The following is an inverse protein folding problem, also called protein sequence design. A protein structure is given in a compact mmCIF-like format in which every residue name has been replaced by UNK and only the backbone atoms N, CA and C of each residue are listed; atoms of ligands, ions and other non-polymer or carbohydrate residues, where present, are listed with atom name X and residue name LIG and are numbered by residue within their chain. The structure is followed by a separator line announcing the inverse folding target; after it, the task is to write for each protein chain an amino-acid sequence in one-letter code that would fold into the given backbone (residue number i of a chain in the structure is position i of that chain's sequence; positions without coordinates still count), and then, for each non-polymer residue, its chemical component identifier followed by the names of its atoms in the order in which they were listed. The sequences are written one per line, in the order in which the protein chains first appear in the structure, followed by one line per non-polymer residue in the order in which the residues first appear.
data_IF_117899091815
#
_entry.id   IF_117899091815
#
_cell.length_a   1.000
_cell.length_b   1.000
_cell.length_c   1.000
_cell.angle_alpha   90.00
_cell.angle_beta   90.00
_cell.angle_gamma   90.00
#
_symmetry.space_group_name_H-M   'P 1'
#
loop_
_entity.id
_entity.type
_entity.pdbx_description
1 polymer ?
#
# COMPACT_ATOMS: atom_id res chain seq x y z
N UNK A 1 17.78 1.30 10.46
CA UNK A 1 16.92 0.72 9.42
C UNK A 1 17.42 -0.02 8.66
N UNK A 2 17.17 -1.30 8.86
CA UNK A 2 17.51 -2.31 7.64
C UNK A 2 16.71 -2.30 6.32
N UNK A 3 16.92 -2.81 5.16
CA UNK A 3 16.21 -2.46 4.29
C UNK A 3 15.11 -3.70 4.14
N UNK A 4 14.04 -3.36 3.53
CA UNK A 4 13.04 -4.64 4.11
C UNK A 4 13.22 -5.58 2.62
N UNK A 5 12.80 -6.75 3.25
CA UNK A 5 12.85 -8.17 2.43
C UNK A 5 11.95 -8.26 1.27
N UNK A 6 12.17 -7.98 -0.04
CA UNK A 6 11.32 -8.09 -1.10
C UNK A 6 10.92 -9.24 -0.87
N UNK A 7 9.69 -9.84 -1.12
CA UNK A 7 8.91 -11.32 -0.97
C UNK A 7 8.50 -11.23 -2.42
N UNK A 8 7.51 -10.00 -2.89
CA UNK A 8 6.81 -10.05 -4.31
C UNK A 8 7.35 -8.45 -5.05
N UNK A 9 7.68 -8.37 -5.96
CA UNK A 9 8.28 -7.63 -6.91
C UNK A 9 7.51 -7.00 -8.23
N UNK A 10 6.85 -5.44 -8.11
CA UNK A 10 6.53 -5.49 -9.63
C UNK A 10 5.60 -6.13 -10.25
N UNK A 11 4.48 -6.63 -9.55
CA UNK A 11 3.23 -7.55 -9.71
C UNK A 11 2.21 -6.38 -9.80
N UNK A 12 1.65 -6.73 -11.45
CA UNK A 12 0.83 -6.10 -11.98
C UNK A 12 -0.63 -6.39 -11.68
N UNK A 13 -1.72 -5.53 -11.15
CA UNK A 13 -2.52 -5.61 -10.46
C UNK A 13 -3.71 -4.56 -10.18
N UNK A 14 -4.91 -4.49 -10.06
CA UNK A 14 -5.79 -3.70 -9.39
C UNK A 14 -5.61 -3.32 -7.82
N UNK A 15 -5.29 -2.35 -7.23
CA UNK A 15 -5.88 -2.22 -5.85
C UNK A 15 -7.56 -1.16 -5.77
N UNK A 16 -8.20 -1.32 -4.52
CA UNK A 16 -9.16 -0.39 -3.92
C UNK A 16 -8.89 0.31 -2.36
N UNK A 17 -8.80 1.80 -2.61
CA UNK A 17 -8.76 2.39 -1.38
C UNK A 17 -9.70 2.88 -1.25
N UNK A 18 -9.99 3.22 -0.45
CA UNK A 18 -10.92 3.65 0.79
C UNK A 18 -12.23 2.68 0.54
N UNK A 19 -12.35 1.80 -0.11
CA UNK A 19 -13.44 0.84 -1.07
C UNK A 19 -14.07 2.11 -1.66
N UNK A 20 -13.78 2.80 -2.64
CA UNK A 20 -14.01 3.62 -3.50
C UNK A 20 -13.36 3.71 -4.55
N UNK A 21 -12.05 4.22 -4.92
CA UNK A 21 -11.42 4.25 -5.60
C UNK A 21 -10.40 3.24 -6.03
N UNK A 22 -10.60 2.86 -7.32
CA UNK A 22 -10.02 1.67 -8.04
C UNK A 22 -8.75 2.49 -8.74
N UNK A 23 -7.88 1.70 -8.73
CA UNK A 23 -6.30 2.07 -9.78
C UNK A 23 -5.87 0.37 -10.32
N UNK A 24 -5.24 0.75 -11.51
CA UNK A 24 -4.37 -0.36 -11.62
C UNK A 24 -2.86 0.04 -11.30
N UNK A 25 -2.26 -0.87 -11.14
CA UNK A 25 -1.22 -0.81 -10.27
C UNK A 25 0.23 -1.46 -10.77
N UNK A 26 1.46 -1.34 -10.23
CA UNK A 26 2.49 -2.74 -10.02
C UNK A 26 2.50 -2.67 -8.45
N UNK A 27 2.57 -3.20 -7.79
CA UNK A 27 2.85 -3.95 -6.39
C UNK A 27 3.56 -4.41 -6.28
N UNK A 28 4.80 -4.06 -5.13
CA UNK A 28 5.76 -4.79 -4.68
C UNK A 28 5.60 -4.76 -3.17
N UNK A 29 5.59 -6.03 -2.75
CA UNK A 29 5.38 -6.43 -0.70
C UNK A 29 6.90 -6.75 -0.44
N UNK A 30 7.08 -6.66 0.34
CA UNK A 30 8.18 -7.16 1.53
C UNK A 30 7.52 -6.93 2.87
N UNK A 31 8.88 -7.49 3.66
CA UNK A 31 8.65 -7.31 5.16
C UNK A 31 9.30 -6.39 5.47
N UNK A 32 9.59 -5.03 6.73
CA UNK A 32 9.97 -4.48 7.10
C UNK A 32 10.37 -4.90 8.54
N UNK A 33 11.64 -4.33 8.84
CA UNK A 33 12.31 -4.33 10.86
C UNK A 33 11.11 -4.87 11.16
N UNK A 34 10.94 -5.63 12.14
CA UNK A 34 9.55 -5.98 13.07
C UNK A 34 8.30 -6.41 12.75
N UNK A 35 8.35 -7.12 11.52
CA UNK A 35 7.26 -7.91 11.46
C UNK A 35 6.35 -7.02 10.26
N UNK A 36 6.32 -6.30 10.20
CA UNK A 36 5.42 -5.15 9.52
C UNK A 36 5.19 -5.54 7.79
N UNK A 37 4.27 -4.97 7.44
CA UNK A 37 4.59 -5.53 5.94
C UNK A 37 4.52 -3.94 5.01
N UNK A 38 6.06 -3.57 4.16
CA UNK A 38 6.19 -3.25 3.42
C UNK A 38 5.63 -3.15 1.77
N UNK A 39 4.84 -1.90 1.66
CA UNK A 39 4.41 -2.24 0.38
C UNK A 39 4.90 -0.46 -0.30
N UNK A 40 5.28 -1.12 -1.70
CA UNK A 40 5.51 0.31 -3.24
C UNK A 40 4.60 -0.03 -4.27
N UNK A 41 3.82 0.95 -4.03
CA UNK A 41 2.56 1.26 -5.09
C UNK A 41 3.00 2.24 -6.39
N UNK A 42 2.83 1.51 -7.33
CA UNK A 42 3.35 2.40 -8.52
C UNK A 42 1.72 2.46 -9.19
N UNK A 43 0.94 3.94 -9.12
CA UNK A 43 0.02 3.81 -10.08
C UNK A 43 0.19 4.37 -11.47
N UNK A 44 -0.36 3.37 -11.95
CA UNK A 44 0.16 3.89 -13.68
C UNK A 44 -1.17 3.97 -14.29
N UNK A 45 -0.96 4.80 -15.19
CA UNK A 45 -2.56 5.20 -16.54
C UNK A 45 -3.39 5.95 -15.47
N UNK A 46 -2.62 6.86 -15.01
CA UNK A 46 -3.90 7.81 -14.06
C UNK A 46 -4.15 8.66 -14.57
N UNK A 47 -5.73 9.21 -14.47
CA UNK A 47 -6.21 10.28 -15.37
C UNK A 47 -6.13 11.68 -13.84
N UNK A 48 -5.63 12.83 -14.87
CA UNK A 48 -5.65 13.79 -13.99
C UNK A 48 -6.23 14.25 -12.79
N UNK A 49 -7.79 13.75 -13.05
CA UNK A 49 -8.32 13.45 -11.29
C UNK A 49 -7.57 12.53 -10.47
N UNK A 50 -7.55 11.28 -10.82
CA UNK A 50 -6.86 10.38 -10.27
C UNK A 50 -5.98 10.45 -9.73
N UNK A 51 -4.38 11.02 -10.37
CA UNK A 51 -3.70 11.86 -9.53
C UNK A 51 -3.85 12.94 -8.35
N UNK A 52 -4.91 13.33 -8.79
CA UNK A 52 -4.68 14.74 -7.79
C UNK A 52 -5.76 13.92 -6.49
N UNK A 53 -6.46 12.98 -6.36
CA UNK A 53 -7.20 12.07 -5.45
C UNK A 53 -6.01 10.87 -4.68
N UNK A 54 -4.68 10.91 -5.34
CA UNK A 54 -3.99 9.78 -5.00
C UNK A 54 -2.90 10.49 -4.32
N UNK A 55 -2.79 11.97 -5.15
CA UNK A 55 -1.77 13.10 -4.09
C UNK A 55 -2.39 13.71 -3.38
N UNK A 56 -4.06 13.55 -2.58
CA UNK A 56 -4.59 13.85 -1.60
C UNK A 56 -4.72 13.02 -0.40
N UNK A 57 -4.76 11.66 -0.73
CA UNK A 57 -4.41 10.50 -0.01
C UNK A 57 -3.18 10.72 0.67
N UNK A 58 -1.99 10.70 -0.01
CA UNK A 58 -1.15 10.53 -0.05
C UNK A 58 -0.04 11.48 1.08
N UNK A 59 -1.14 12.20 1.22
CA UNK A 59 -0.87 13.59 2.79
C UNK A 59 -1.91 13.12 3.72
N UNK A 60 -2.41 12.28 4.06
CA UNK A 60 -3.15 12.02 5.18
C UNK A 60 -2.60 11.08 5.66
N UNK A 61 -2.27 11.75 7.72
CA UNK A 61 -1.66 11.15 8.46
C UNK A 61 -2.48 10.34 8.99
N UNK A 62 -2.97 9.14 8.16
CA UNK A 62 -4.09 8.14 9.03
C UNK A 62 -3.74 7.23 8.22
N UNK A 63 -4.44 5.78 8.34
CA UNK A 63 -4.41 4.78 7.97
C UNK A 63 -5.58 4.70 6.91
N UNK A 64 -4.90 3.56 5.54
CA UNK A 64 -5.91 4.16 4.50
C UNK A 64 -6.48 2.64 4.21
N UNK A 65 -7.94 2.47 4.15
CA UNK A 65 -8.06 0.79 3.62
C UNK A 65 -7.83 0.72 2.02
N UNK A 66 -7.44 -0.28 2.26
CA UNK A 66 -6.26 -1.00 0.63
C UNK A 66 -7.46 -2.81 1.12
N UNK A 67 -7.87 -2.91 -0.89
CA UNK A 67 -7.74 -4.52 -1.14
C UNK A 67 -6.78 -4.54 -2.24
N UNK A 68 -6.60 -5.82 -2.50
CA UNK A 68 -5.97 -6.31 -4.06
C UNK A 68 -5.60 -7.42 -4.09
N UNK A 69 -6.23 -7.42 -5.28
CA UNK A 69 -6.55 -9.00 -5.77
C UNK A 69 -5.00 -10.09 -5.38
N UNK A 70 -3.86 -9.38 -5.22
CA UNK A 70 -2.51 -10.39 -4.77
C UNK A 70 -2.56 -10.38 -3.43
N UNK A 71 -2.96 -9.37 -2.91
CA UNK A 71 -2.96 -9.97 -1.55
C UNK A 71 -3.99 -10.30 -0.69
N UNK A 72 -4.96 -10.48 -1.90
CA UNK A 72 -6.56 -12.01 -0.95
C UNK A 72 -5.76 -13.14 -1.62
N UNK A 73 -5.53 -13.18 -2.94
CA UNK A 73 -4.95 -14.48 -3.35
C UNK A 73 -3.73 -15.31 -2.55
N UNK A 74 -2.95 -13.95 -2.24
CA UNK A 74 -1.66 -14.42 -1.25
C UNK A 74 -1.76 -14.83 0.01
N UNK A 75 -2.66 -14.35 0.61
CA UNK A 75 -3.47 -14.68 1.65
C UNK A 75 -2.62 -13.33 2.76
N UNK A 76 -2.18 -12.19 2.37
CA UNK A 76 -1.55 -11.29 3.09
C UNK A 76 -2.74 -10.57 4.07
N UNK A 77 -2.17 -10.53 5.23
CA UNK A 77 -3.29 -10.02 6.36
C UNK A 77 -2.76 -8.32 6.46
N UNK A 78 -3.26 -7.76 5.05
CA UNK A 78 -3.02 -6.31 4.59
C UNK A 78 -4.64 -5.51 4.36
N UNK A 79 -4.80 -5.22 5.16
CA UNK A 79 -5.94 -4.47 4.99
C UNK A 79 -5.98 -2.94 4.92
N UNK A 80 -4.85 -2.35 5.89
CA UNK A 80 -4.89 -1.06 6.09
C UNK A 80 -3.32 -0.32 5.59
N UNK A 81 -3.00 0.33 4.90
CA UNK A 81 -1.45 1.07 4.75
C UNK A 81 -1.31 2.51 5.57
N UNK A 82 -0.37 3.21 5.52
CA UNK A 82 -0.05 4.08 6.15
C UNK A 82 0.87 4.61 4.90
N UNK A 83 0.78 6.18 4.22
CA UNK A 83 1.89 6.24 3.02
C UNK A 83 3.07 6.95 3.92
N UNK A 84 4.25 6.67 3.88
CA UNK A 84 5.47 6.89 4.57
C UNK A 84 5.99 7.82 3.52
N UNK A 85 6.32 7.39 2.18
CA UNK A 85 6.93 8.41 1.13
C UNK A 85 5.95 8.20 -0.17
N UNK A 86 6.12 9.55 -1.11
CA UNK A 86 5.32 9.97 -2.12
C UNK A 86 6.51 10.54 -3.12
N UNK A 87 6.00 10.34 -4.27
CA UNK A 87 6.68 10.62 -5.52
C UNK A 87 5.93 10.56 -6.52
N UNK A 88 5.78 12.07 -7.70
CA UNK A 88 5.49 11.39 -8.69
C UNK A 88 6.04 12.10 -9.89
N UNK A 89 5.72 11.46 -11.24
CA UNK A 89 6.47 12.06 -12.12
C UNK A 89 5.58 12.66 -13.22
N UNK A 90 5.98 13.59 -14.23
CA UNK A 90 5.32 14.07 -15.48
C UNK A 90 4.29 13.54 -16.69
N UNK A 91 4.64 11.78 -16.11
CA UNK A 91 3.57 10.97 -16.79
C UNK A 91 2.70 10.21 -16.41
N UNK A 92 1.72 11.45 -15.71
CA UNK A 92 0.88 11.04 -14.88
C UNK A 92 0.94 9.99 -13.90
N UNK A 93 2.19 9.50 -13.29
CA UNK A 93 2.03 8.32 -12.44
C UNK A 93 2.79 8.82 -11.37
N UNK A 94 2.17 7.88 -10.11
CA UNK A 94 2.84 8.18 -8.50
C UNK A 94 2.91 7.01 -8.24
N UNK A 95 4.20 7.01 -7.31
CA UNK A 95 4.62 6.00 -6.43
C UNK A 95 4.56 6.21 -4.97
N UNK A 96 3.71 4.91 -3.99
CA UNK A 96 3.67 5.16 -2.85
C UNK A 96 4.71 4.28 -2.17
N UNK A 97 5.78 4.54 -0.97
CA UNK A 97 5.88 3.48 0.12
C UNK A 97 4.93 3.69 0.98
N UNK A 98 4.86 2.65 1.17
CA UNK A 98 3.67 2.53 2.50
C UNK A 98 3.81 1.30 3.76
N UNK A 99 3.81 1.37 5.05
CA UNK A 99 3.70 0.87 5.76
C UNK A 99 2.16 -0.24 6.13
N UNK A 100 2.35 -1.17 6.50
CA UNK A 100 0.73 -2.32 6.93
C UNK A 100 1.53 -3.13 8.37
N UNK A 101 0.70 -2.76 9.10
CA UNK A 101 0.97 -3.56 10.74
C UNK A 101 -0.24 -5.06 10.29
N UNK A 102 0.01 -6.29 10.86
CA UNK A 102 -0.56 -6.61 10.41
C UNK A 102 -1.80 -6.61 11.83
N UNK A 103 -2.85 -6.68 11.36
CA UNK A 103 -4.23 -6.55 13.18
C UNK A 103 -4.09 -7.51 13.56
N UNK A 104 -3.51 -8.25 13.45
CA UNK A 104 -3.81 -10.12 14.01
C UNK A 104 -2.68 -9.92 15.14
N UNK A 105 -1.60 -9.34 14.84
CA UNK A 105 -0.69 -9.38 15.98
C UNK A 105 -0.68 -8.40 17.18
N UNK A 106 -1.64 -7.60 17.16
CA UNK A 106 -2.31 -7.24 18.19
C UNK A 106 -3.46 -7.82 19.15
N UNK A 107 -4.02 -8.97 18.21
CA UNK A 107 -5.11 -9.76 18.75
C UNK A 107 -5.10 -10.42 20.10
N UNK A 108 -3.14 -10.51 20.54
CA UNK A 108 -2.96 -11.10 21.69
C UNK A 108 -2.46 -10.76 22.51
N UNK A 109 -2.37 -9.01 22.37
CA UNK A 109 -2.47 -8.11 23.57
C UNK A 109 -4.04 -8.04 24.27
N UNK A 110 -4.40 -8.67 25.31
CA UNK A 110 -5.14 -9.05 26.09
C UNK A 110 -4.50 -8.15 27.73
N UNK A 111 -4.81 -7.31 27.89
CA UNK A 111 -3.95 -6.51 28.91
C UNK A 111 -5.10 -7.04 29.64
N UNK A 112 -4.75 -7.86 30.72
CA UNK A 112 -5.90 -8.38 32.11
C UNK A 112 -5.53 -7.37 33.11
#
# INVERSE_FOLDING_TARGET
MKEPVIVQKNIKGKVRLEDKYDYTVNLTIGLAEGGDFYLVIDFIDLTMEGLKIVAQLSKLQRRLSIKSEIIDKEQYNITHIVVTKFSSNSNLAMTWECLSDDPSLYDNIVIE
#
